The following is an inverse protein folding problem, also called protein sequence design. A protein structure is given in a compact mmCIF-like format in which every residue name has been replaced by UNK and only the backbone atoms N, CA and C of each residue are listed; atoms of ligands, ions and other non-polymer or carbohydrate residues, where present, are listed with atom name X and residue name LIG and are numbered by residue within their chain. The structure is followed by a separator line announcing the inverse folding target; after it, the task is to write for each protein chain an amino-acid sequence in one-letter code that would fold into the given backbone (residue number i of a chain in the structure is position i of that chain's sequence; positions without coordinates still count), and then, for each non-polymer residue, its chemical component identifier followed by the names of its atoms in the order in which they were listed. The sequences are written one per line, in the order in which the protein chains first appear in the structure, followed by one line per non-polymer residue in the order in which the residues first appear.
data_IF_696667465203
#
_entry.id   IF_696667465203
#
_cell.length_a   1.000
_cell.length_b   1.000
_cell.length_c   1.000
_cell.angle_alpha   90.00
_cell.angle_beta   90.00
_cell.angle_gamma   90.00
#
_symmetry.space_group_name_H-M   'P 1'
#
loop_
_entity.id
_entity.type
_entity.pdbx_description
1 polymer ?
#
# COMPACT_ATOMS: atom_id res chain seq x y z
N UNK A 1 5.45 -80.29 16.25
CA UNK A 1 6.53 -79.84 17.72
C UNK A 1 7.50 -79.64 16.88
N UNK A 2 8.35 -78.18 17.50
CA UNK A 2 9.95 -78.46 17.27
C UNK A 2 9.97 -77.39 15.92
N UNK A 3 9.73 -75.96 16.16
CA UNK A 3 10.35 -74.94 16.67
C UNK A 3 11.00 -74.02 15.59
N UNK A 4 10.32 -72.96 14.80
CA UNK A 4 11.37 -71.66 14.53
C UNK A 4 12.84 -71.68 14.61
N UNK A 5 13.37 -71.46 12.88
CA UNK A 5 14.28 -70.76 13.00
C UNK A 5 14.71 -69.42 13.10
N UNK A 6 15.37 -69.58 14.41
CA UNK A 6 15.65 -67.85 14.50
C UNK A 6 16.24 -66.83 13.66
N UNK A 7 15.53 -66.06 13.47
CA UNK A 7 16.54 -64.81 12.71
C UNK A 7 17.24 -64.36 12.84
N UNK A 8 18.61 -64.16 12.11
CA UNK A 8 19.73 -64.02 12.62
C UNK A 8 20.29 -62.55 12.80
N UNK A 9 19.12 -61.74 12.70
CA UNK A 9 19.22 -60.10 12.96
C UNK A 9 18.79 -59.53 13.70
N UNK A 10 18.73 -60.60 15.16
CA UNK A 10 19.19 -59.94 16.75
C UNK A 10 19.98 -60.04 17.35
N UNK A 11 21.33 -59.75 17.37
CA UNK A 11 22.75 -59.94 17.75
C UNK A 11 24.08 -58.39 17.83
N UNK A 12 23.16 -57.28 17.34
CA UNK A 12 23.97 -55.94 17.82
C UNK A 12 23.64 -54.94 18.40
N UNK A 13 23.70 -55.01 19.59
CA UNK A 13 23.65 -54.06 20.25
C UNK A 13 24.31 -54.00 21.30
N UNK A 14 25.29 -53.13 20.58
CA UNK A 14 26.71 -52.59 21.35
C UNK A 14 26.90 -51.59 20.33
N UNK A 15 26.70 -50.12 21.17
CA UNK A 15 27.15 -48.83 20.55
C UNK A 15 28.71 -48.87 20.29
N UNK A 16 29.35 -49.19 19.25
CA UNK A 16 30.84 -48.88 19.26
C UNK A 16 31.41 -47.90 19.92
N UNK A 17 32.30 -48.21 20.81
CA UNK A 17 32.98 -47.15 21.59
C UNK A 17 33.72 -46.03 20.48
N UNK A 18 34.13 -44.64 20.64
CA UNK A 18 34.85 -43.60 19.86
C UNK A 18 36.21 -44.44 19.46
N UNK A 19 37.04 -45.43 20.42
CA UNK A 19 38.09 -45.87 20.05
C UNK A 19 38.00 -47.14 18.64
N UNK A 20 36.58 -47.66 19.00
CA UNK A 20 36.60 -48.66 17.76
C UNK A 20 36.34 -48.60 16.48
N UNK A 21 35.20 -46.83 16.37
CA UNK A 21 35.02 -46.44 15.21
C UNK A 21 36.73 -45.66 14.44
N UNK A 22 37.76 -45.35 15.40
CA UNK A 22 38.95 -44.89 15.09
C UNK A 22 39.83 -46.08 13.91
N UNK A 23 39.36 -47.34 14.46
CA UNK A 23 40.17 -48.30 14.06
C UNK A 23 39.41 -48.43 12.20
N UNK A 24 38.35 -48.28 11.89
CA UNK A 24 37.87 -48.78 11.09
C UNK A 24 38.12 -48.03 10.18
N UNK A 25 37.87 -49.11 9.02
CA UNK A 25 38.59 -48.19 7.58
C UNK A 25 37.15 -47.16 7.29
N UNK A 26 37.73 -45.88 6.45
CA UNK A 26 36.94 -44.67 6.22
C UNK A 26 35.09 -45.14 5.90
N UNK A 27 35.27 -46.05 4.93
CA UNK A 27 33.93 -46.78 4.12
C UNK A 27 33.20 -47.82 5.44
N UNK A 28 33.79 -48.28 6.01
CA UNK A 28 33.34 -49.02 7.03
C UNK A 28 32.64 -48.33 8.21
N UNK A 29 33.47 -46.96 8.40
CA UNK A 29 32.77 -46.00 9.25
C UNK A 29 31.75 -44.83 8.92
N UNK A 30 31.72 -44.77 7.81
CA UNK A 30 30.62 -44.23 6.73
C UNK A 30 29.20 -45.63 6.80
N UNK A 31 29.31 -46.61 6.71
CA UNK A 31 28.67 -47.68 6.61
C UNK A 31 27.57 -47.69 8.01
N UNK A 32 28.59 -47.84 9.13
CA UNK A 32 28.18 -47.22 10.43
C UNK A 32 27.39 -46.66 10.76
N UNK A 33 27.65 -45.27 11.03
CA UNK A 33 27.25 -43.87 10.84
C UNK A 33 25.94 -44.02 10.28
N UNK A 34 26.00 -44.44 8.92
CA UNK A 34 24.30 -44.36 8.53
C UNK A 34 23.47 -45.04 9.24
N UNK A 35 24.00 -45.75 9.69
CA UNK A 35 22.52 -46.53 10.52
C UNK A 35 22.56 -46.29 12.01
N UNK A 36 23.71 -45.73 12.60
CA UNK A 36 23.46 -45.35 13.55
C UNK A 36 22.63 -44.18 14.15
N UNK A 37 21.88 -43.83 15.15
CA UNK A 37 21.16 -42.76 14.82
C UNK A 37 21.76 -41.15 15.59
N UNK A 38 21.09 -39.97 14.90
CA UNK A 38 22.52 -38.72 14.78
C UNK A 38 22.60 -38.30 16.60
N UNK A 39 23.52 -37.73 17.01
CA UNK A 39 23.35 -37.00 18.43
C UNK A 39 22.16 -36.31 18.33
N UNK A 40 21.57 -35.91 19.79
CA UNK A 40 20.63 -35.12 19.73
C UNK A 40 20.52 -34.01 19.68
N UNK A 41 22.24 -33.17 19.66
CA UNK A 41 22.59 -31.75 18.96
C UNK A 41 22.18 -31.54 17.89
N UNK A 42 22.82 -32.69 16.91
CA UNK A 42 22.85 -32.97 15.39
C UNK A 42 21.32 -32.72 14.88
N UNK A 43 20.51 -33.75 15.53
CA UNK A 43 19.02 -33.75 15.22
C UNK A 43 18.09 -32.41 16.02
N UNK A 44 18.90 -31.46 16.87
CA UNK A 44 18.14 -30.43 17.22
C UNK A 44 18.60 -28.95 15.81
N UNK A 45 19.63 -29.70 15.31
CA UNK A 45 20.44 -28.09 14.21
C UNK A 45 19.47 -28.65 12.98
N UNK A 46 19.29 -30.10 12.60
CA UNK A 46 18.21 -30.08 11.48
C UNK A 46 17.04 -30.07 11.87
N UNK A 47 16.63 -30.23 12.85
CA UNK A 47 15.04 -29.45 13.15
C UNK A 47 15.22 -27.53 13.21
N UNK A 48 16.21 -27.20 13.27
CA UNK A 48 16.49 -25.71 13.60
C UNK A 48 16.42 -25.28 12.10
N UNK A 49 17.01 -25.99 11.35
CA UNK A 49 17.00 -25.53 9.58
C UNK A 49 16.05 -25.88 8.66
N UNK A 50 15.46 -26.86 9.43
CA UNK A 50 14.03 -27.02 8.46
C UNK A 50 12.86 -26.33 8.88
N UNK A 51 12.78 -25.92 10.56
CA UNK A 51 11.94 -24.83 10.78
C UNK A 51 12.33 -23.55 9.48
N UNK A 52 13.21 -23.57 9.84
CA UNK A 52 13.80 -21.91 8.77
C UNK A 52 13.67 -22.07 7.62
N UNK A 53 13.59 -23.51 7.03
CA UNK A 53 13.53 -23.35 5.54
C UNK A 53 11.58 -23.41 5.83
N UNK A 54 11.23 -23.84 6.52
CA UNK A 54 9.54 -23.99 6.49
C UNK A 54 9.10 -22.67 6.90
N UNK A 55 9.53 -21.86 7.56
CA UNK A 55 9.00 -20.39 7.72
C UNK A 55 9.53 -19.14 6.44
N UNK A 56 11.19 -19.78 5.39
CA UNK A 56 11.37 -19.32 4.03
C UNK A 56 10.00 -19.51 3.32
N UNK A 57 9.66 -21.07 3.24
CA UNK A 57 9.13 -20.96 2.35
C UNK A 57 7.50 -20.51 2.25
N UNK A 58 6.99 -20.47 3.68
CA UNK A 58 5.85 -19.82 3.89
C UNK A 58 5.53 -18.59 3.70
N UNK A 59 6.68 -17.52 3.89
CA UNK A 59 7.01 -15.91 3.77
C UNK A 59 7.16 -15.91 2.30
N UNK A 60 7.77 -16.80 1.51
CA UNK A 60 7.43 -16.71 0.22
C UNK A 60 6.57 -16.68 -0.29
N UNK A 61 5.19 -17.65 0.14
CA UNK A 61 3.79 -17.67 -0.59
C UNK A 61 3.27 -16.35 0.10
N UNK A 62 3.35 -16.17 1.45
CA UNK A 62 2.80 -14.97 2.20
C UNK A 62 3.20 -13.59 0.79
N UNK A 63 4.15 -13.55 0.69
CA UNK A 63 5.07 -12.19 -0.34
C UNK A 63 3.89 -11.78 -1.40
N UNK A 64 3.40 -12.52 -1.94
CA UNK A 64 2.37 -12.06 -3.64
C UNK A 64 0.87 -11.42 -2.65
N UNK A 65 0.44 -12.14 -1.97
CA UNK A 65 -0.87 -11.68 -1.02
C UNK A 65 -0.23 -10.33 -0.58
N UNK A 66 0.68 -9.61 0.38
CA UNK A 66 0.78 -9.23 1.15
C UNK A 66 0.96 -7.76 -0.25
N UNK A 67 1.42 -8.48 -1.23
CA UNK A 67 1.66 -7.16 -2.19
C UNK A 67 0.43 -6.90 -3.11
N UNK A 68 -0.62 -8.40 -3.11
CA UNK A 68 -2.06 -8.17 -3.40
C UNK A 68 -2.56 -7.42 -2.60
N UNK A 69 -2.50 -7.37 -1.59
CA UNK A 69 -3.17 -6.37 -0.39
C UNK A 69 -2.98 -4.71 -0.28
N UNK A 70 -1.87 -4.98 -0.68
CA UNK A 70 -1.28 -3.36 -0.41
C UNK A 70 -1.72 -3.08 -2.11
N UNK A 71 -1.89 -3.50 -3.27
CA UNK A 71 -2.35 -2.70 -4.31
C UNK A 71 -3.89 -2.69 -4.14
N UNK A 72 -4.63 -3.74 -3.86
CA UNK A 72 -5.62 -3.08 -3.38
C UNK A 72 -6.07 -2.38 -2.56
N UNK A 73 -5.72 -1.70 -1.89
CA UNK A 73 -5.78 -0.86 -0.66
C UNK A 73 -5.39 0.64 -1.40
N UNK A 74 -4.14 0.71 -2.23
CA UNK A 74 -3.98 1.61 -3.11
C UNK A 74 -5.37 2.16 -4.24
N UNK A 75 -5.68 0.76 -4.85
CA UNK A 75 -6.53 1.18 -5.31
C UNK A 75 -7.72 1.52 -5.16
N UNK A 76 -8.55 1.36 -4.18
CA UNK A 76 -9.69 1.83 -3.18
C UNK A 76 -8.97 2.98 -2.68
N UNK A 77 -8.27 3.24 -2.33
CA UNK A 77 -7.99 4.87 -1.97
C UNK A 77 -7.63 6.31 -3.25
N UNK A 78 -7.51 5.46 -4.55
CA UNK A 78 -7.41 6.26 -5.66
C UNK A 78 -9.30 6.43 -6.22
N UNK A 79 -9.91 5.21 -5.91
CA UNK A 79 -11.12 5.47 -6.26
C UNK A 79 -12.05 6.01 -5.14
N UNK A 80 -11.85 6.39 -4.13
CA UNK A 80 -12.53 6.92 -2.88
C UNK A 80 -12.31 8.49 -3.36
N UNK A 81 -10.78 8.91 -3.73
CA UNK A 81 -10.60 10.25 -4.12
C UNK A 81 -11.46 10.21 -5.19
N UNK A 82 -11.27 9.76 -6.64
CA UNK A 82 -11.97 10.05 -7.32
C UNK A 82 -13.64 10.06 -7.46
N UNK A 83 -14.20 9.07 -6.67
CA UNK A 83 -15.63 9.31 -6.48
C UNK A 83 -15.57 10.90 -5.00
N UNK A 84 -14.97 11.14 -4.48
CA UNK A 84 -15.32 12.18 -3.62
C UNK A 84 -15.10 13.79 -4.64
N UNK A 85 -14.10 13.46 -5.48
CA UNK A 85 -13.65 14.84 -6.60
C UNK A 85 -15.21 14.75 -7.72
N UNK A 86 -15.91 13.77 -8.47
CA UNK A 86 -16.89 13.30 -8.31
C UNK A 86 -18.19 14.21 -8.21
N UNK A 87 -18.48 13.90 -6.37
CA UNK A 87 -19.21 14.28 -6.33
C UNK A 87 -19.68 15.67 -5.76
N UNK A 88 -18.05 16.05 -5.97
CA UNK A 88 -17.55 17.57 -5.72
C UNK A 88 -18.19 18.31 -6.82
N UNK A 89 -17.49 17.96 -7.91
CA UNK A 89 -17.99 18.35 -9.58
C UNK A 89 -19.05 18.67 -9.55
N UNK A 90 -20.18 17.14 -9.44
CA UNK A 90 -21.80 17.09 -9.42
C UNK A 90 -23.00 18.37 -8.52
N UNK A 91 -22.38 18.64 -7.39
CA UNK A 91 -22.55 19.43 -6.64
C UNK A 91 -22.19 21.41 -6.92
N UNK A 92 -20.89 20.99 -7.33
CA UNK A 92 -20.29 22.21 -8.21
C UNK A 92 -21.35 22.96 -9.36
N UNK A 93 -21.67 21.85 -10.39
CA UNK A 93 -22.19 21.76 -11.86
C UNK A 93 -23.83 22.43 -11.34
N UNK A 94 -24.12 21.57 -10.07
CA UNK A 94 -25.63 22.13 -9.75
C UNK A 94 -25.61 23.59 -9.37
N UNK A 95 -24.91 23.94 -8.60
CA UNK A 95 -24.85 25.25 -7.98
C UNK A 95 -24.48 26.32 -9.32
N UNK A 96 -23.80 26.24 -10.26
CA UNK A 96 -23.67 26.90 -11.50
C UNK A 96 -24.92 27.20 -11.84
N UNK A 97 -25.43 25.67 -12.32
CA UNK A 97 -27.22 25.85 -13.21
C UNK A 97 -28.25 26.13 -12.55
N UNK A 98 -28.04 26.19 -11.05
CA UNK A 98 -29.18 27.17 -10.70
C UNK A 98 -29.08 28.35 -10.36
N UNK A 99 -27.56 28.86 -9.89
CA UNK A 99 -26.97 30.38 -10.30
C UNK A 99 -27.49 31.15 -11.92
N UNK A 100 -27.00 30.23 -12.75
CA UNK A 100 -27.37 30.64 -14.05
C UNK A 100 -28.82 30.80 -14.25
N UNK A 101 -29.90 29.42 -14.31
CA UNK A 101 -31.26 29.78 -14.46
C UNK A 101 -32.01 30.96 -13.36
N UNK A 102 -31.64 31.14 -11.84
CA UNK A 102 -32.08 31.65 -11.27
C UNK A 102 -31.92 33.46 -11.83
N UNK A 103 -30.39 33.36 -12.67
CA UNK A 103 -30.23 34.91 -13.51
C UNK A 103 -31.09 35.12 -14.21
N UNK A 104 -31.30 34.32 -15.58
CA UNK A 104 -32.35 34.10 -16.03
C UNK A 104 -33.63 34.49 -15.97
N UNK A 105 -33.96 33.73 -15.23
CA UNK A 105 -35.17 33.86 -14.20
C UNK A 105 -35.55 35.47 -14.05
N UNK A 106 -34.45 35.71 -12.96
CA UNK A 106 -34.84 36.97 -12.69
C UNK A 106 -34.85 38.07 -13.67
N UNK A 107 -34.19 37.74 -14.59
CA UNK A 107 -33.69 38.69 -15.97
C UNK A 107 -35.32 38.63 -16.54
N UNK A 108 -36.03 37.83 -16.55
CA UNK A 108 -37.19 37.27 -17.74
C UNK A 108 -38.12 38.26 -16.37
N UNK A 109 -38.17 37.71 -15.15
CA UNK A 109 -38.75 38.60 -14.48
C UNK A 109 -39.14 40.04 -14.53
N UNK A 110 -37.91 41.01 -14.65
CA UNK A 110 -37.96 42.19 -14.63
C UNK A 110 -38.36 42.81 -16.45
N UNK A 111 -38.22 41.92 -17.20
CA UNK A 111 -38.38 42.24 -18.99
C UNK A 111 -39.76 42.19 -19.06
N UNK A 112 -40.55 41.01 -17.90
CA UNK A 112 -41.62 41.02 -18.71
C UNK A 112 -43.02 41.82 -17.74
N UNK A 113 -42.14 43.00 -16.94
CA UNK A 113 -42.93 44.08 -16.20
C UNK A 113 -43.67 44.97 -16.93
N UNK A 114 -44.84 45.29 -16.89
CA UNK A 114 -45.74 46.26 -17.76
C UNK A 114 -44.94 47.68 -18.09
N UNK A 115 -44.33 48.04 -16.91
CA UNK A 115 -43.63 49.37 -17.29
C UNK A 115 -42.30 48.99 -17.25
N UNK A 116 -41.45 50.52 -17.42
CA UNK A 116 -40.13 50.39 -17.08
C UNK A 116 -40.13 51.22 -16.45
N UNK A 117 -40.92 51.74 -15.57
CA UNK A 117 -40.72 52.08 -13.95
C UNK A 117 -40.70 50.78 -12.76
N UNK A 118 -41.71 50.01 -13.18
CA UNK A 118 -42.13 48.44 -12.14
C UNK A 118 -40.52 47.83 -12.37
N UNK A 119 -40.26 48.03 -13.52
CA UNK A 119 -38.78 46.92 -14.46
C UNK A 119 -37.89 47.58 -13.11
N UNK A 120 -37.85 49.03 -13.38
CA UNK A 120 -36.71 49.69 -12.33
C UNK A 120 -37.10 49.26 -10.84
N UNK A 121 -37.97 49.56 -10.56
CA UNK A 121 -38.87 49.65 -9.45
C UNK A 121 -37.88 47.77 -8.80
N UNK A 122 -38.39 46.47 -9.17
CA UNK A 122 -38.01 45.27 -9.14
C UNK A 122 -36.76 45.03 -8.79
N UNK A 123 -35.85 45.82 -9.87
CA UNK A 123 -34.41 45.77 -9.97
C UNK A 123 -33.92 46.14 -8.59
N UNK A 124 -34.26 47.15 -8.19
CA UNK A 124 -33.58 48.13 -7.14
C UNK A 124 -33.73 47.52 -5.69
N UNK A 125 -35.34 46.56 -5.53
CA UNK A 125 -35.56 45.62 -4.45
C UNK A 125 -34.18 44.18 -4.34
N UNK A 126 -33.78 43.96 -5.60
CA UNK A 126 -33.01 42.78 -5.51
C UNK A 126 -31.50 42.79 -5.30
N UNK A 127 -30.68 41.69 -4.21
CA UNK A 127 -29.23 42.18 -3.75
C UNK A 127 -28.98 42.52 -4.93
N UNK A 128 -27.66 43.59 -4.67
CA UNK A 128 -27.01 43.76 -5.62
C UNK A 128 -25.79 42.63 -6.08
N UNK A 129 -26.05 42.10 -7.67
CA UNK A 129 -25.23 41.19 -8.60
C UNK A 129 -23.66 42.28 -7.80
N UNK A 130 -22.96 41.03 -7.09
CA UNK A 130 -21.59 41.12 -7.35
C UNK A 130 -20.80 40.06 -8.11
N UNK A 131 -20.85 40.43 -9.17
CA UNK A 131 -19.75 39.95 -10.19
C UNK A 131 -18.16 39.99 -9.38
N UNK A 132 -18.68 38.67 -8.48
CA UNK A 132 -17.07 38.22 -8.04
C UNK A 132 -16.31 38.09 -8.63
N UNK A 133 -15.59 38.50 -9.87
CA UNK A 133 -14.71 38.17 -10.50
C UNK A 133 -13.33 38.24 -9.30
N UNK A 134 -13.30 36.73 -9.04
CA UNK A 134 -11.53 36.32 -8.84
C UNK A 134 -10.27 36.97 -9.45
N UNK A 135 -10.14 37.55 -9.03
CA UNK A 135 -8.58 38.10 -10.10
C UNK A 135 -7.89 37.03 -9.70
N UNK A 136 -7.31 36.56 -11.16
CA UNK A 136 -6.52 36.06 -12.12
C UNK A 136 -5.65 35.50 -11.12
N UNK A 137 -4.66 34.33 -10.70
CA UNK A 137 -3.93 34.01 -10.38
C UNK A 137 -2.75 34.62 -10.44
N UNK A 138 -2.14 35.76 -9.61
CA UNK A 138 -0.75 36.45 -9.97
C UNK A 138 0.19 35.92 -10.34
N UNK A 139 0.24 34.20 -10.03
CA UNK A 139 1.70 33.67 -10.31
C UNK A 139 1.50 33.41 -11.62
N UNK A 140 2.57 33.42 -12.53
CA UNK A 140 2.66 32.84 -13.29
C UNK A 140 3.02 31.18 -13.61
N UNK A 141 3.25 30.43 -14.44
CA UNK A 141 3.82 29.26 -14.13
C UNK A 141 5.27 29.31 -13.57
N UNK A 142 6.01 30.24 -14.28
CA UNK A 142 7.57 29.93 -14.00
C UNK A 142 7.71 30.60 -12.41
N UNK A 143 6.79 31.53 -11.86
CA UNK A 143 6.76 32.01 -10.56
C UNK A 143 6.34 30.96 -9.44
N UNK A 144 4.97 30.62 -10.08
CA UNK A 144 4.64 29.44 -9.15
C UNK A 144 5.36 27.96 -8.92
N UNK A 145 6.55 27.80 -9.72
CA UNK A 145 7.24 26.73 -9.78
C UNK A 145 8.13 27.16 -8.84
N UNK A 146 8.75 28.61 -8.95
CA UNK A 146 10.02 28.67 -8.02
C UNK A 146 8.90 29.21 -7.09
N UNK A 147 8.32 29.46 -6.18
CA UNK A 147 7.57 29.35 -5.15
C UNK A 147 7.13 28.59 -4.35
N UNK A 148 7.01 26.77 -5.46
CA UNK A 148 6.79 25.95 -4.83
C UNK A 148 8.68 25.22 -4.55
N UNK A 149 9.37 25.53 -5.58
CA UNK A 149 10.82 25.17 -5.10
C UNK A 149 11.14 25.84 -3.48
N UNK A 150 10.80 27.03 -3.34
CA UNK A 150 11.12 27.71 -2.31
C UNK A 150 10.93 26.83 -1.25
N UNK A 151 9.42 26.86 -1.24
CA UNK A 151 8.65 26.16 0.30
C UNK A 151 8.74 24.45 0.26
N UNK A 152 8.83 23.86 -0.88
CA UNK A 152 9.67 22.81 -0.75
C UNK A 152 10.61 22.35 -0.10
N UNK A 153 11.95 23.42 0.06
CA UNK A 153 13.12 23.77 0.63
C UNK A 153 13.03 23.95 2.16
N UNK A 154 13.01 22.33 2.87
CA UNK A 154 13.31 23.07 4.17
C UNK A 154 14.82 23.51 4.73
N UNK A 155 15.81 22.90 4.38
CA UNK A 155 16.81 23.48 4.31
C UNK A 155 17.40 25.46 4.08
N UNK A 156 16.67 25.71 3.17
CA UNK A 156 16.96 27.13 3.13
C UNK A 156 18.24 27.63 2.14
N UNK A 157 18.27 26.62 0.88
CA UNK A 157 19.61 26.59 0.39
C UNK A 157 19.23 27.57 -1.06
N UNK A 158 17.84 27.42 -1.28
CA UNK A 158 17.57 28.05 -2.66
C UNK A 158 17.40 29.69 -2.38
N UNK A 159 17.61 30.07 -1.09
CA UNK A 159 17.04 31.42 -1.17
C UNK A 159 17.73 32.30 0.20
N UNK A 160 18.72 31.49 0.72
CA UNK A 160 19.71 32.23 2.17
C UNK A 160 20.84 32.51 1.11
N UNK A 161 21.35 33.86 0.43
CA UNK A 161 22.41 34.00 0.26
C UNK A 161 23.29 34.17 1.71
N UNK A 162 24.10 33.73 1.81
CA UNK A 162 25.39 33.80 2.40
C UNK A 162 26.32 34.82 2.09
N UNK A 163 26.56 35.50 3.02
CA UNK A 163 27.30 37.20 2.68
C UNK A 163 28.72 36.51 4.16
#
# INVERSE_FOLDING_TARGET
MGSFKENPAAKFSKSSTEVDLKKMTPMQRARYLAYEKPSKEVEMSVLSTRNRLKEEARALEAAPRLRQDAEQIRQAKVVGQLKAAEARNRVRVLRLRYQSLKSQEINHLITSQPTARDALRLQVFLPPHQDIRYPPDPLGHVERERVEAILMDDSGLTFKRTT
#
